data_IF_585175224903
#
_entry.id   IF_585175224903
#
_cell.length_a   1.000
_cell.length_b   1.000
_cell.length_c   1.000
_cell.angle_alpha   90.00
_cell.angle_beta   90.00
_cell.angle_gamma   90.00
#
_symmetry.space_group_name_H-M   'P 1'
#
loop_
_entity.id
_entity.type
_entity.pdbx_description
1 polymer ?
#
# COMPACT_ATOMS: atom_id res chain seq x y z
N UNK A 1 -13.78 26.22 -11.16
CA UNK A 1 -14.09 25.94 -10.11
C UNK A 1 -14.90 24.65 -10.38
N UNK A 2 -15.13 23.79 -11.06
CA UNK A 2 -15.64 22.36 -11.00
C UNK A 2 -14.62 21.55 -10.86
N UNK A 3 -13.42 21.54 -11.54
CA UNK A 3 -12.55 20.53 -11.99
C UNK A 3 -12.00 20.45 -10.61
N UNK A 4 -11.59 21.32 -9.45
CA UNK A 4 -11.21 20.96 -8.77
C UNK A 4 -11.73 19.72 -7.43
N UNK A 5 -12.99 20.13 -7.78
CA UNK A 5 -14.25 19.09 -6.89
C UNK A 5 -14.40 17.76 -7.97
N UNK A 6 -14.09 17.50 -9.36
CA UNK A 6 -13.83 16.54 -9.69
C UNK A 6 -12.84 15.79 -9.45
N UNK A 7 -11.42 16.01 -9.07
CA UNK A 7 -10.49 15.78 -8.81
C UNK A 7 -10.38 15.55 -7.62
N UNK A 8 -11.18 15.90 -6.43
CA UNK A 8 -10.54 15.64 -5.20
C UNK A 8 -10.74 14.39 -4.66
N UNK A 9 -11.89 13.43 -5.11
CA UNK A 9 -11.56 12.05 -5.00
C UNK A 9 -10.05 11.63 -5.26
N UNK A 10 -9.62 11.65 -6.41
CA UNK A 10 -8.15 11.28 -6.84
C UNK A 10 -6.96 11.96 -6.00
N UNK A 11 -7.44 12.79 -5.53
CA UNK A 11 -6.39 13.97 -5.07
C UNK A 11 -6.28 12.88 -3.71
N UNK A 12 -7.57 12.91 -3.23
CA UNK A 12 -7.46 12.36 -1.99
C UNK A 12 -6.98 10.79 -1.56
N UNK A 13 -6.73 9.78 -2.24
CA UNK A 13 -6.94 8.79 -2.58
C UNK A 13 -5.27 8.66 -3.24
N UNK A 14 -4.14 9.53 -3.50
CA UNK A 14 -3.48 9.92 -3.49
C UNK A 14 -2.59 9.86 -2.45
N UNK A 15 -3.14 11.41 -1.71
CA UNK A 15 -2.44 11.49 -0.63
C UNK A 15 -2.53 10.53 0.67
N UNK A 16 -3.91 9.61 0.75
CA UNK A 16 -4.10 8.09 1.96
C UNK A 16 -3.22 7.60 1.87
N UNK A 17 -2.84 7.30 -0.04
CA UNK A 17 -1.83 6.22 -0.29
C UNK A 17 -0.45 6.42 0.12
N UNK A 18 0.30 7.77 -0.32
CA UNK A 18 1.42 8.46 -0.07
C UNK A 18 1.69 8.44 1.31
N UNK A 19 0.56 9.24 1.96
CA UNK A 19 0.61 8.67 3.74
C UNK A 19 0.66 7.72 4.30
N UNK A 20 0.37 6.64 3.83
CA UNK A 20 0.33 5.00 4.65
C UNK A 20 1.39 4.53 4.37
N UNK A 21 1.71 4.46 2.94
CA UNK A 21 3.32 3.96 2.24
C UNK A 21 4.05 4.68 3.23
N UNK A 22 4.31 6.12 3.48
CA UNK A 22 5.67 6.75 4.16
C UNK A 22 5.63 6.50 6.20
N UNK A 23 4.06 6.11 6.30
CA UNK A 23 4.00 5.37 7.43
C UNK A 23 4.42 3.98 7.87
N UNK A 24 4.31 3.24 6.69
CA UNK A 24 4.67 1.84 7.04
C UNK A 24 6.43 1.81 6.77
N UNK A 25 6.80 2.51 6.20
CA UNK A 25 8.07 2.87 5.90
C UNK A 25 8.91 2.93 7.07
N UNK A 26 8.42 4.07 7.16
CA UNK A 26 8.84 5.02 9.02
C UNK A 26 8.99 3.74 10.26
N UNK A 27 8.26 3.48 10.01
CA UNK A 27 7.60 2.63 11.95
C UNK A 27 7.18 0.93 11.61
N UNK A 28 6.57 0.50 10.28
CA UNK A 28 7.10 -1.08 10.14
C UNK A 28 8.41 -1.60 10.05
N UNK A 29 7.66 -3.08 9.76
CA UNK A 29 9.06 -3.81 9.27
C UNK A 29 8.83 -3.81 7.72
N UNK A 30 10.27 -4.10 7.26
CA UNK A 30 10.50 -4.22 5.44
C UNK A 30 9.53 -4.55 4.77
N UNK A 31 9.18 -6.13 5.12
CA UNK A 31 8.48 -6.83 4.64
C UNK A 31 6.82 -6.37 4.53
N UNK A 32 6.24 -5.46 5.61
CA UNK A 32 4.91 -4.92 5.16
C UNK A 32 5.10 -3.71 4.27
N UNK A 33 6.62 -3.02 4.55
CA UNK A 33 6.41 -1.76 3.51
C UNK A 33 6.53 -1.72 2.32
N UNK A 34 7.41 -3.22 1.92
CA UNK A 34 7.25 -3.22 0.47
C UNK A 34 6.56 -3.73 0.00
N UNK A 35 5.96 -4.51 0.35
CA UNK A 35 4.28 -5.05 0.26
C UNK A 35 3.35 -4.44 -0.11
N UNK A 36 3.49 -3.26 0.59
CA UNK A 36 2.29 -2.12 0.74
C UNK A 36 2.91 -1.08 -0.37
N UNK A 37 4.06 -0.93 -0.93
CA UNK A 37 4.86 0.29 -1.65
C UNK A 37 4.29 -0.86 -3.27
N UNK A 38 4.41 -1.99 -3.32
CA UNK A 38 4.23 -2.98 -4.62
C UNK A 38 2.73 -3.00 -4.61
N UNK A 39 2.34 -3.48 -4.05
CA UNK A 39 0.64 -3.08 -4.18
C UNK A 39 -0.26 -2.25 -4.69
N UNK A 40 -0.06 -0.99 -3.84
CA UNK A 40 -0.23 0.52 -4.29
C UNK A 40 0.17 1.41 -4.83
N UNK A 41 1.50 1.37 -4.91
CA UNK A 41 1.75 2.63 -5.71
C UNK A 41 2.74 1.84 -7.31
N UNK A 42 2.88 0.26 -7.14
CA UNK A 42 3.84 -0.21 -8.47
C UNK A 42 3.15 -0.59 -9.58
N UNK A 43 3.61 -0.35 -10.37
CA UNK A 43 3.34 -0.43 -12.16
C UNK A 43 2.14 -1.33 -12.47
N UNK A 44 3.13 -2.60 -11.69
CA UNK A 44 1.94 -4.33 -11.48
C UNK A 44 0.81 -4.08 -11.01
N UNK A 45 0.31 -3.04 -9.80
CA UNK A 45 -0.54 -3.41 -9.05
C UNK A 45 -2.01 -4.36 -9.75
N UNK A 46 -2.75 -5.22 -8.78
CA UNK A 46 -3.69 -6.01 -9.28
C UNK A 46 -5.20 -4.95 -8.43
N UNK A 47 -6.13 -5.18 -9.12
CA UNK A 47 -6.97 -5.08 -8.72
C UNK A 47 -7.93 -5.58 -7.37
N UNK A 48 -7.26 -7.22 -7.57
CA UNK A 48 -8.08 -8.04 -6.83
C UNK A 48 -6.79 -8.18 -5.33
N UNK A 49 -7.71 -8.94 -4.54
CA UNK A 49 -6.55 -9.87 -3.76
C UNK A 49 -5.68 -10.85 -3.80
N UNK A 50 -4.76 -11.07 -3.56
CA UNK A 50 -3.74 -12.19 -3.69
C UNK A 50 -3.28 -11.79 -4.91
N UNK A 51 -2.66 -10.52 -5.93
CA UNK A 51 -1.59 -10.19 -6.94
C UNK A 51 -0.43 -9.55 -6.35
N UNK A 52 0.06 -9.82 -5.05
CA UNK A 52 1.49 -9.33 -4.84
C UNK A 52 2.36 -10.33 -5.56
N UNK A 53 3.14 -9.35 -5.98
CA UNK A 53 4.56 -10.13 -6.48
C UNK A 53 5.32 -11.30 -6.00
N UNK A 54 5.89 -12.05 -6.51
CA UNK A 54 6.86 -13.09 -6.34
C UNK A 54 8.10 -12.56 -5.37
N UNK A 55 8.42 -13.01 -4.33
CA UNK A 55 9.33 -12.41 -3.31
C UNK A 55 9.29 -11.61 -2.36
N UNK A 56 8.02 -11.03 -2.28
CA UNK A 56 7.36 -11.05 -1.05
C UNK A 56 6.94 -12.02 -0.34
N UNK A 57 7.82 -11.23 0.91
CA UNK A 57 7.90 -12.41 2.63
C UNK A 57 5.95 -12.06 3.35
N UNK A 58 5.59 -13.25 2.76
CA UNK A 58 4.27 -12.83 3.22
C UNK A 58 3.85 -13.59 4.48
N UNK A 59 4.92 -14.45 4.88
CA UNK A 59 4.60 -15.31 6.23
C UNK A 59 5.26 -14.11 7.11
N UNK A 60 6.15 -13.17 6.91
CA UNK A 60 6.52 -12.24 8.26
C UNK A 60 5.73 -11.03 8.32
N UNK A 61 4.62 -10.72 7.54
CA UNK A 61 3.63 -9.93 7.10
C UNK A 61 2.28 -10.63 8.32
N UNK A 62 2.64 -12.10 7.76
CA UNK A 62 1.00 -12.67 8.88
C UNK A 62 1.72 -13.03 10.24
N UNK A 63 2.66 -13.30 10.38
CA UNK A 63 3.38 -13.58 11.26
C UNK A 63 2.92 -12.42 12.86
N UNK A 64 3.31 -11.02 12.18
CA UNK A 64 3.06 -10.00 13.07
C UNK A 64 1.68 -9.38 13.09
N UNK A 65 0.87 -9.76 12.16
CA UNK A 65 -0.67 -9.26 12.56
C UNK A 65 -0.90 -10.80 12.89
N UNK A 66 -0.81 -11.68 13.14
CA UNK A 66 -1.75 -12.74 13.56
C UNK A 66 -0.45 -13.44 14.98
N UNK A 67 -0.67 -12.65 15.90
CA UNK A 67 0.31 -13.28 17.14
C UNK A 67 -0.11 -14.66 17.44
N UNK A 68 0.36 -15.80 18.08
CA UNK A 68 -0.39 -16.96 18.61
C UNK A 68 -1.04 -17.06 19.42
#
# INVERSE_FOLDING_TARGET
>A
MHDAQFGARRVVEDLATAFSASLLVRYSIPAVADAYCAARLGEDRGLCYGTLPAGIDAKAIIDRSLPA
#
